data_IF_477905752164
#
_entry.id   IF_477905752164
#
_cell.length_a   1.000
_cell.length_b   1.000
_cell.length_c   1.000
_cell.angle_alpha   90.00
_cell.angle_beta   90.00
_cell.angle_gamma   90.00
#
_symmetry.space_group_name_H-M   'P 1'
#
loop_
_entity.id
_entity.type
_entity.pdbx_description
1 polymer ?
#
# COMPACT_ATOMS: atom_id res chain seq x y z
N UNK A 1 23.34 -0.35 -21.12
CA UNK A 1 22.37 0.38 -20.79
C UNK A 1 23.11 1.47 -20.78
N UNK A 2 22.15 2.50 -21.94
CA UNK A 2 22.92 4.42 -21.90
C UNK A 2 24.43 3.84 -22.61
N UNK A 3 24.69 3.07 -23.85
CA UNK A 3 25.89 2.54 -24.21
C UNK A 3 26.98 2.01 -23.54
N UNK A 4 26.43 1.86 -22.24
CA UNK A 4 28.00 1.37 -21.25
C UNK A 4 27.38 0.21 -21.33
N UNK A 5 28.49 -1.20 -20.49
CA UNK A 5 28.18 -2.24 -20.25
C UNK A 5 28.07 -1.93 -19.01
N UNK A 6 26.66 -2.89 -18.43
CA UNK A 6 26.53 -3.03 -16.86
C UNK A 6 26.91 -4.48 -16.78
N UNK A 7 26.82 -5.14 -17.40
CA UNK A 7 27.19 -6.71 -17.56
C UNK A 7 27.43 -7.41 -18.98
N UNK A 8 28.75 -8.52 -17.69
CA UNK A 8 29.80 -8.96 -18.97
C UNK A 8 29.43 -10.54 -19.25
N UNK A 9 29.38 -11.27 -20.07
CA UNK A 9 29.51 -12.80 -20.06
C UNK A 9 28.92 -13.47 -18.82
N UNK A 10 27.45 -13.01 -18.69
CA UNK A 10 26.39 -13.37 -17.64
C UNK A 10 26.22 -14.50 -17.41
N UNK A 11 26.14 -15.55 -16.62
CA UNK A 11 25.37 -16.77 -16.42
C UNK A 11 24.63 -16.96 -15.81
N UNK A 12 22.74 -16.95 -16.45
CA UNK A 12 22.19 -16.81 -15.17
C UNK A 12 22.17 -17.93 -14.24
N UNK A 13 22.44 -19.33 -14.81
CA UNK A 13 22.37 -20.26 -14.03
C UNK A 13 23.49 -20.18 -12.87
N UNK A 14 24.94 -19.95 -13.77
CA UNK A 14 25.89 -19.78 -12.76
C UNK A 14 25.40 -18.97 -11.14
N UNK A 15 24.90 -17.66 -11.92
CA UNK A 15 24.88 -16.76 -10.69
C UNK A 15 23.09 -17.24 -9.42
N UNK A 16 22.37 -18.05 -10.43
CA UNK A 16 21.30 -18.37 -9.33
C UNK A 16 21.32 -19.78 -8.83
N UNK A 17 23.06 -20.05 -9.10
CA UNK A 17 23.40 -21.44 -7.79
C UNK A 17 22.35 -22.63 -8.75
N UNK A 18 21.79 -22.60 -10.13
CA UNK A 18 20.76 -23.83 -10.69
C UNK A 18 19.88 -23.62 -11.57
N UNK A 19 19.58 -23.82 -12.16
CA UNK A 19 18.52 -24.11 -13.12
C UNK A 19 17.38 -23.94 -12.50
N UNK A 20 16.33 -23.32 -13.69
CA UNK A 20 14.57 -22.83 -12.93
C UNK A 20 14.50 -21.88 -11.68
N UNK A 21 15.65 -20.88 -11.43
CA UNK A 21 15.99 -20.52 -10.06
C UNK A 21 15.29 -19.00 -10.88
N UNK A 22 15.07 -17.97 -10.30
CA UNK A 22 14.55 -16.69 -10.54
C UNK A 22 15.62 -15.72 -10.09
N UNK A 23 16.54 -15.06 -10.35
CA UNK A 23 17.14 -13.86 -9.68
C UNK A 23 16.72 -12.51 -10.87
N UNK A 24 17.27 -11.62 -9.71
CA UNK A 24 16.49 -9.93 -10.14
C UNK A 24 18.15 -9.79 -9.96
N UNK A 25 18.32 -8.63 -11.39
CA UNK A 25 19.50 -8.05 -11.16
C UNK A 25 18.68 -6.47 -11.65
N UNK A 26 19.48 -5.26 -10.58
CA UNK A 26 18.81 -4.11 -10.57
C UNK A 26 20.11 -2.85 -11.03
N UNK A 27 19.83 -2.27 -11.85
CA UNK A 27 20.92 -0.99 -12.35
C UNK A 27 20.27 0.43 -12.28
N UNK A 28 20.82 1.04 -11.95
CA UNK A 28 20.77 2.64 -12.23
C UNK A 28 21.13 2.98 -13.57
N UNK A 29 20.66 3.92 -14.38
CA UNK A 29 21.00 4.85 -14.98
C UNK A 29 20.44 5.97 -15.68
N UNK A 30 20.96 7.05 -16.14
CA UNK A 30 20.57 8.01 -16.13
C UNK A 30 20.23 8.05 -17.25
N UNK A 31 18.96 9.19 -17.00
CA UNK A 31 18.39 9.25 -18.57
C UNK A 31 17.79 10.61 -18.65
N UNK A 32 18.06 11.25 -19.97
CA UNK A 32 18.69 12.70 -20.09
C UNK A 32 17.10 13.24 -21.54
N UNK A 33 16.90 12.32 -22.05
CA UNK A 33 16.27 12.56 -23.58
C UNK A 33 14.93 11.70 -23.27
N UNK A 34 14.40 11.23 -22.36
CA UNK A 34 13.58 10.27 -21.85
C UNK A 34 13.72 8.71 -22.07
N UNK A 35 14.35 8.69 -23.11
CA UNK A 35 14.60 7.43 -23.96
C UNK A 35 15.63 6.76 -22.74
N UNK A 36 15.31 5.06 -22.27
CA UNK A 36 16.23 4.38 -21.69
C UNK A 36 16.15 3.26 -22.61
N UNK A 37 17.96 3.27 -23.72
CA UNK A 37 18.32 2.38 -24.00
C UNK A 37 18.77 1.09 -23.16
N UNK A 38 18.47 -0.33 -23.80
CA UNK A 38 18.75 -1.07 -23.07
C UNK A 38 19.38 -2.36 -24.57
N UNK A 39 21.02 -2.60 -24.17
CA UNK A 39 21.30 -3.63 -25.68
C UNK A 39 21.37 -4.84 -24.36
N UNK A 40 20.77 -5.72 -25.48
CA UNK A 40 21.92 -7.21 -24.92
C UNK A 40 21.96 -7.26 -26.27
N UNK A 41 23.32 -7.65 -25.24
CA UNK A 41 25.18 -8.51 -26.48
C UNK A 41 24.90 -9.68 -26.31
N UNK A 42 25.32 -10.60 -27.75
CA UNK A 42 25.18 -11.95 -27.40
C UNK A 42 26.29 -12.59 -28.84
N UNK A 43 27.60 -12.50 -28.28
CA UNK A 43 28.66 -13.02 -28.48
C UNK A 43 28.72 -14.33 -29.57
N UNK A 44 27.81 -15.17 -29.23
CA UNK A 44 27.43 -16.75 -29.93
C UNK A 44 27.71 -17.83 -28.82
N UNK A 45 28.16 -17.34 -27.72
CA UNK A 45 27.67 -18.51 -26.13
C UNK A 45 26.06 -18.14 -25.66
N UNK A 46 25.58 -19.60 -25.60
CA UNK A 46 24.19 -19.85 -25.37
C UNK A 46 23.88 -21.37 -24.85
N UNK A 47 22.46 -21.81 -24.67
CA UNK A 47 22.09 -23.01 -24.69
C UNK A 47 22.18 -23.58 -25.87
N UNK A 48 22.80 -24.71 -26.04
CA UNK A 48 22.37 -25.36 -27.22
C UNK A 48 21.34 -26.27 -26.98
N UNK A 49 20.39 -26.79 -28.36
CA UNK A 49 19.85 -28.19 -28.28
C UNK A 49 18.30 -27.54 -27.34
N UNK A 50 17.96 -27.11 -27.08
CA UNK A 50 16.62 -26.39 -26.41
C UNK A 50 15.73 -25.39 -27.29
N UNK A 51 15.14 -25.16 -27.99
CA UNK A 51 13.86 -26.51 -28.28
C UNK A 51 14.73 -27.44 -29.32
N UNK A 52 16.05 -26.94 -30.61
CA UNK A 52 16.35 -27.15 -31.64
C UNK A 52 18.13 -26.88 -31.34
N UNK A 53 18.54 -28.09 -32.11
CA UNK A 53 19.98 -27.41 -32.25
C UNK A 53 20.30 -26.40 -32.72
N UNK A 54 20.77 -25.24 -32.09
CA UNK A 54 21.15 -24.32 -32.54
C UNK A 54 22.05 -23.00 -31.24
N UNK A 55 22.36 -22.16 -31.28
CA UNK A 55 23.05 -21.15 -30.30
C UNK A 55 22.02 -20.29 -29.76
N UNK A 56 21.36 -20.09 -28.64
CA UNK A 56 20.10 -19.28 -28.03
C UNK A 56 20.94 -18.03 -27.45
N UNK A 57 20.33 -16.68 -28.07
CA UNK A 57 20.45 -14.96 -27.79
C UNK A 57 20.82 -14.78 -26.03
N UNK A 58 20.53 -13.91 -25.46
CA UNK A 58 20.17 -13.80 -24.50
C UNK A 58 18.62 -13.92 -23.78
N UNK A 59 18.24 -14.13 -22.54
CA UNK A 59 17.44 -14.65 -21.55
C UNK A 59 17.04 -13.29 -20.84
N UNK A 60 15.43 -12.92 -21.13
CA UNK A 60 14.90 -11.86 -19.92
C UNK A 60 13.59 -12.58 -20.07
N UNK A 61 13.54 -13.02 -18.59
CA UNK A 61 11.56 -13.26 -18.44
C UNK A 61 10.82 -11.61 -18.12
N UNK A 62 11.32 -10.95 -17.47
CA UNK A 62 10.57 -9.86 -17.02
C UNK A 62 11.39 -8.41 -16.61
N UNK A 63 11.19 -7.57 -16.61
CA UNK A 63 11.58 -6.48 -16.84
C UNK A 63 11.32 -4.93 -15.88
N UNK A 64 11.37 -4.42 -15.15
CA UNK A 64 10.80 -3.49 -14.12
C UNK A 64 11.32 -1.96 -14.26
N UNK A 65 10.76 -0.98 -15.09
CA UNK A 65 11.63 0.37 -14.80
C UNK A 65 11.19 0.98 -13.72
N UNK A 66 11.79 1.73 -12.91
CA UNK A 66 10.90 2.78 -12.26
C UNK A 66 12.17 4.15 -12.05
N UNK A 67 11.34 5.06 -11.36
CA UNK A 67 12.46 6.65 -11.43
C UNK A 67 12.94 6.42 -9.67
N UNK A 68 14.48 6.47 -9.57
CA UNK A 68 15.22 6.35 -8.61
C UNK A 68 15.00 7.70 -7.62
N UNK A 69 14.45 7.88 -6.03
CA UNK A 69 14.29 9.23 -5.99
C UNK A 69 12.89 9.49 -5.57
N UNK A 70 11.89 8.92 -6.22
CA UNK A 70 10.37 8.71 -6.09
C UNK A 70 9.77 8.18 -5.24
N UNK A 71 10.44 8.64 -3.83
CA UNK A 71 9.87 8.26 -2.78
C UNK A 71 8.80 9.47 -2.67
N UNK A 72 7.34 9.49 -3.23
CA UNK A 72 6.50 9.11 -2.31
C UNK A 72 5.52 8.98 -3.54
N UNK A 73 4.88 8.04 -3.93
CA UNK A 73 3.42 7.37 -4.91
C UNK A 73 3.80 5.96 -4.58
N UNK A 74 3.54 5.98 -2.91
CA UNK A 74 2.98 4.16 -2.49
C UNK A 74 2.24 3.96 -3.91
N UNK A 75 3.02 2.55 -4.09
CA UNK A 75 1.87 1.61 -4.45
C UNK A 75 1.34 0.62 -2.87
N UNK A 76 0.81 1.49 -2.89
CA UNK A 76 -0.66 0.86 -1.79
C UNK A 76 -1.75 0.63 -2.06
N UNK A 77 -2.19 -0.40 -2.39
CA UNK A 77 -3.38 -1.07 -2.65
C UNK A 77 -4.45 -0.01 -2.11
N UNK A 78 -5.25 0.57 -3.40
CA UNK A 78 -6.25 1.55 -3.03
C UNK A 78 -7.38 1.20 -1.35
N UNK A 79 -6.79 -0.06 -1.09
CA UNK A 79 -8.01 -0.53 0.01
C UNK A 79 -7.64 -0.04 1.48
N UNK A 80 -6.21 0.50 1.75
CA UNK A 80 -6.12 0.54 2.91
C UNK A 80 -5.96 2.22 3.96
N UNK A 81 -6.17 3.48 2.36
CA UNK A 81 -6.20 4.13 2.68
C UNK A 81 -7.93 4.62 3.62
N UNK A 82 -8.38 3.76 3.59
CA UNK A 82 -10.09 3.91 4.36
C UNK A 82 -9.52 3.69 6.02
N UNK A 83 -8.71 3.10 6.28
CA UNK A 83 -8.82 2.17 7.45
C UNK A 83 -7.80 3.50 8.37
N UNK A 84 -6.85 3.88 8.09
CA UNK A 84 -6.05 4.72 8.95
C UNK A 84 -6.72 5.84 9.33
N UNK A 85 -7.54 6.53 8.63
CA UNK A 85 -8.60 7.72 9.13
C UNK A 85 -9.67 7.65 9.87
N UNK A 86 -10.19 6.27 9.93
CA UNK A 86 -10.78 5.91 11.34
C UNK A 86 -10.03 6.02 12.53
N UNK A 87 -9.06 5.21 12.40
CA UNK A 87 -8.22 4.68 13.55
C UNK A 87 -7.65 6.12 14.44
N UNK A 88 -7.59 7.29 14.11
CA UNK A 88 -6.66 8.58 14.34
C UNK A 88 -7.62 9.15 14.53
N UNK A 89 -9.31 9.32 14.05
CA UNK A 89 -10.50 10.10 14.86
C UNK A 89 -10.86 9.51 16.07
N UNK A 90 -10.31 8.31 16.49
CA UNK A 90 -11.19 7.74 17.50
C UNK A 90 -10.83 7.78 18.93
N UNK A 91 -9.55 8.04 19.01
CA UNK A 91 -8.77 8.59 19.85
C UNK A 91 -8.78 9.94 20.41
N UNK A 92 -8.68 10.85 19.32
CA UNK A 92 -8.96 12.05 19.79
C UNK A 92 -10.60 12.91 20.21
N UNK A 93 -11.55 11.73 19.67
CA UNK A 93 -12.65 11.90 19.90
C UNK A 93 -13.67 11.51 21.16
N UNK A 94 -12.89 10.49 21.85
CA UNK A 94 -13.63 9.65 22.97
C UNK A 94 -13.90 10.11 24.17
N UNK A 95 -12.72 11.16 24.50
CA UNK A 95 -13.16 12.07 25.62
C UNK A 95 -14.43 12.92 25.71
N UNK A 96 -14.26 13.77 24.57
CA UNK A 96 -15.26 14.84 24.51
C UNK A 96 -16.64 14.33 24.25
N UNK A 97 -17.06 12.94 23.63
CA UNK A 97 -17.99 12.28 23.24
C UNK A 97 -18.43 11.48 25.11
N UNK A 98 -17.68 11.11 25.75
CA UNK A 98 -18.42 10.51 27.01
C UNK A 98 -18.62 11.76 27.87
N UNK A 99 -18.04 13.21 27.91
CA UNK A 99 -18.55 14.00 28.45
C UNK A 99 -20.15 14.68 28.40
N UNK A 100 -20.33 14.83 26.85
CA UNK A 100 -21.50 15.29 26.19
C UNK A 100 -22.71 13.86 26.57
N UNK A 101 -22.09 12.53 26.32
CA UNK A 101 -23.14 11.66 26.52
C UNK A 101 -23.62 11.67 28.37
N UNK A 102 -22.87 11.93 29.05
CA UNK A 102 -22.97 11.46 30.95
C UNK A 102 -24.02 12.86 30.71
N UNK A 103 -23.83 13.88 30.46
CA UNK A 103 -23.80 15.54 30.99
C UNK A 103 -25.71 14.99 30.63
N UNK A 104 -25.75 14.46 29.53
CA UNK A 104 -26.83 14.32 28.64
C UNK A 104 -27.65 13.29 29.88
N UNK A 105 -27.28 12.03 30.03
CA UNK A 105 -27.91 11.05 30.95
C UNK A 105 -27.72 11.71 32.55
N UNK A 106 -27.25 12.51 32.88
CA UNK A 106 -27.10 13.50 34.42
C UNK A 106 -28.63 14.47 34.12
N UNK A 107 -28.65 15.04 33.41
CA UNK A 107 -29.91 15.72 32.86
C UNK A 107 -31.20 15.50 32.72
N UNK A 108 -31.23 13.84 32.16
CA UNK A 108 -32.23 13.08 31.78
C UNK A 108 -32.65 12.40 33.47
N UNK A 109 -31.78 12.19 34.30
CA UNK A 109 -31.78 11.29 35.58
C UNK A 109 -32.26 12.45 36.39
N UNK A 110 -32.16 13.81 36.32
CA UNK A 110 -32.26 14.72 37.44
C UNK A 110 -34.05 15.02 36.58
N UNK A 111 -34.16 15.42 35.37
CA UNK A 111 -35.35 15.40 35.42
C UNK A 111 -36.42 14.11 35.56
N UNK A 112 -36.25 13.41 35.59
CA UNK A 112 -37.40 12.65 35.99
C UNK A 112 -37.47 12.83 37.55
N UNK A 113 -36.60 12.80 38.40
CA UNK A 113 -36.76 12.57 39.66
C UNK A 113 -37.60 14.34 39.96
N UNK A 114 -37.70 15.02 39.32
CA UNK A 114 -38.66 16.60 39.41
C UNK A 114 -39.99 15.94 38.29
N UNK A 115 -40.17 15.15 38.44
CA UNK A 115 -41.33 14.23 37.62
C UNK A 115 -42.34 14.16 38.53
N UNK A 116 -41.81 13.41 39.93
CA UNK A 116 -43.00 13.02 41.05
C UNK A 116 -43.69 14.31 41.59
N UNK A 117 -43.93 15.24 40.96
CA UNK A 117 -44.55 16.47 41.62
C UNK A 117 -45.92 16.08 41.37
N UNK A 118 -46.53 15.10 41.84
CA UNK A 118 -48.19 14.81 41.70
C UNK A 118 -48.49 16.30 41.77
N UNK A 119 -48.97 17.27 40.42
CA UNK A 119 -50.14 18.24 40.67
C UNK A 119 -51.38 17.61 41.11
N UNK A 120 -51.81 17.35 42.70
CA UNK A 120 -52.77 17.26 42.83
C UNK A 120 -53.79 18.40 42.56
N UNK A 121 -54.75 18.26 41.73
CA UNK A 121 -56.31 18.69 41.45
C UNK A 121 -57.31 18.56 42.19
N UNK A 122 -57.49 19.53 42.93
CA UNK A 122 -58.49 18.94 43.71
C UNK A 122 -59.89 19.22 43.04
N UNK A 123 -60.78 18.67 42.83
CA UNK A 123 -61.94 18.92 41.72
C UNK A 123 -63.33 20.06 42.57
N UNK A 124 -63.64 20.50 42.16
CA UNK A 124 -65.05 21.71 42.94
C UNK A 124 -66.29 20.89 43.49
N UNK A 125 -66.72 20.81 44.51
CA UNK A 125 -67.72 20.17 45.49
C UNK A 125 -68.82 20.77 44.57
N UNK A 126 -70.10 19.92 44.23
CA UNK A 126 -71.05 20.80 43.63
C UNK A 126 -72.08 20.83 45.18
N UNK A 127 -72.06 22.27 44.85
CA UNK A 127 -73.69 23.18 45.54
C UNK A 127 -74.56 21.53 45.53
#
# INVERSE_FOLDING_TARGET
MQGERVLKDFDIKAEAKGAYRAIVKTFDANVTNNVLEIHFFWAGKGTCCIPFQGTYGPLVSAMRIYQQGSTSASFSSRNDKRRRGVLLGLVLGGAGGLLIASSIVYLWRKKDENRHFKVHTDSPRKV
#
